data_IF_475952988742
#
_entry.id   IF_475952988742
#
_cell.length_a   1.000
_cell.length_b   1.000
_cell.length_c   1.000
_cell.angle_alpha   90.00
_cell.angle_beta   90.00
_cell.angle_gamma   90.00
#
_symmetry.space_group_name_H-M   'P 1'
#
loop_
_entity.id
_entity.type
_entity.pdbx_description
1 polymer ?
#
# COMPACT_ATOMS: atom_id res chain seq x y z
N UNK A 1 13.82 15.58 48.54
CA UNK A 1 14.35 15.04 47.46
C UNK A 1 14.11 16.81 46.31
N UNK A 2 15.05 17.18 46.53
CA UNK A 2 14.69 19.00 45.26
C UNK A 2 15.45 18.16 43.58
N UNK A 3 14.13 17.84 42.87
CA UNK A 3 14.61 17.46 41.58
C UNK A 3 14.88 19.38 40.96
N UNK A 4 16.28 19.59 40.59
CA UNK A 4 16.74 20.91 40.05
C UNK A 4 15.36 21.19 38.94
N UNK A 5 15.11 22.20 38.65
CA UNK A 5 14.48 23.01 38.24
C UNK A 5 15.00 22.63 36.45
N UNK A 6 15.73 22.25 35.63
CA UNK A 6 16.66 21.67 35.01
C UNK A 6 16.44 20.20 34.68
N UNK A 7 16.18 19.40 35.53
CA UNK A 7 15.84 18.03 35.72
C UNK A 7 14.59 17.28 35.08
N UNK A 8 13.52 18.46 35.56
CA UNK A 8 11.85 18.25 35.55
C UNK A 8 12.15 19.54 33.88
N UNK A 9 12.24 20.26 33.35
CA UNK A 9 12.05 20.24 32.03
C UNK A 9 12.53 19.47 31.01
N UNK A 10 14.22 18.72 30.98
CA UNK A 10 14.46 17.64 30.84
C UNK A 10 13.36 16.47 30.65
N UNK A 11 12.77 15.93 31.69
CA UNK A 11 11.75 14.95 32.31
C UNK A 11 10.40 15.31 31.02
N UNK A 12 10.30 16.41 30.92
CA UNK A 12 8.77 17.10 30.31
C UNK A 12 8.99 17.35 29.03
N UNK A 13 10.41 17.62 28.31
CA UNK A 13 10.65 17.42 26.92
C UNK A 13 10.86 15.85 26.03
N UNK A 14 11.32 14.88 27.22
CA UNK A 14 11.22 13.74 27.17
C UNK A 14 9.94 12.75 26.74
N UNK A 15 8.86 12.97 27.86
CA UNK A 15 7.71 13.04 27.94
C UNK A 15 6.91 12.92 26.66
N UNK A 16 7.02 14.64 26.03
CA UNK A 16 6.03 14.96 25.11
C UNK A 16 6.54 14.53 24.01
N UNK A 17 8.16 14.33 23.64
CA UNK A 17 8.84 13.25 23.03
C UNK A 17 8.40 12.23 22.58
N UNK A 18 8.37 11.29 23.55
CA UNK A 18 7.42 9.84 23.51
C UNK A 18 6.00 9.96 23.46
N UNK A 19 5.26 11.15 24.00
CA UNK A 19 3.44 11.45 23.99
C UNK A 19 3.66 11.56 21.84
N UNK A 20 4.20 12.25 21.16
CA UNK A 20 4.70 12.22 20.26
C UNK A 20 4.96 11.53 19.28
N UNK A 21 5.87 10.26 19.61
CA UNK A 21 6.45 9.40 18.80
C UNK A 21 4.45 7.98 19.11
N UNK A 22 4.39 7.64 20.16
CA UNK A 22 2.98 7.20 19.82
C UNK A 22 1.92 7.65 19.35
N UNK A 23 1.52 8.93 19.32
CA UNK A 23 1.10 9.48 18.47
C UNK A 23 1.09 9.05 17.54
N UNK A 24 2.31 9.90 16.63
CA UNK A 24 2.25 8.87 15.41
C UNK A 24 2.49 7.50 14.95
N UNK A 25 2.80 7.07 15.73
CA UNK A 25 2.83 4.92 15.58
C UNK A 25 1.25 5.09 15.90
N UNK A 26 0.54 5.27 16.30
CA UNK A 26 -1.09 4.83 15.90
C UNK A 26 -2.21 5.27 14.76
N UNK A 27 -1.15 6.75 14.35
CA UNK A 27 -1.70 7.13 13.61
C UNK A 27 -1.36 6.26 11.85
N UNK A 28 0.10 5.30 12.17
CA UNK A 28 0.88 4.71 11.52
C UNK A 28 -0.17 3.49 11.69
N UNK A 29 -0.58 2.94 12.12
CA UNK A 29 -1.31 1.61 12.30
C UNK A 29 -2.63 1.73 12.41
N UNK A 30 -3.04 3.39 12.28
CA UNK A 30 -4.91 3.44 11.69
C UNK A 30 -4.58 3.44 10.52
N UNK A 31 -3.38 3.66 9.43
CA UNK A 31 -3.60 3.94 8.18
C UNK A 31 -2.92 2.13 7.14
N UNK A 32 -2.60 1.43 8.17
CA UNK A 32 -2.14 -0.02 7.77
C UNK A 32 -3.49 -0.47 8.10
N UNK A 33 -4.56 -0.51 9.03
CA UNK A 33 -5.71 -0.87 8.97
C UNK A 33 -6.48 -0.86 8.22
N UNK A 34 -6.49 0.49 7.73
CA UNK A 34 -7.33 0.99 6.64
C UNK A 34 -7.38 0.58 5.07
N UNK A 35 -5.79 0.71 4.64
CA UNK A 35 -5.24 -0.45 3.48
C UNK A 35 -5.95 -1.71 3.76
N UNK A 36 -5.73 -2.63 4.37
CA UNK A 36 -6.11 -3.69 4.91
C UNK A 36 -8.19 -4.07 4.59
N UNK A 37 -8.78 -3.03 5.33
CA UNK A 37 -10.07 -2.94 4.63
C UNK A 37 -10.93 -2.59 3.61
N UNK A 38 -9.75 -1.78 2.81
CA UNK A 38 -10.24 -1.35 1.57
C UNK A 38 -9.70 -2.55 0.34
N UNK A 39 -8.52 -3.99 0.72
CA UNK A 39 -8.42 -5.15 0.41
C UNK A 39 -9.80 -5.63 0.91
N UNK A 40 -10.52 -5.87 1.70
CA UNK A 40 -11.31 -6.79 2.08
C UNK A 40 -12.95 -6.35 0.98
N UNK A 41 -12.81 -4.87 1.32
CA UNK A 41 -13.65 -4.51 -0.10
C UNK A 41 -13.39 -4.86 -1.25
N UNK A 42 -12.58 -4.80 -1.94
CA UNK A 42 -11.86 -5.67 -3.30
C UNK A 42 -12.70 -6.95 -3.47
N UNK A 43 -11.99 -7.69 -2.52
CA UNK A 43 -12.46 -8.78 -2.87
C UNK A 43 -14.19 -9.38 -2.18
N UNK A 44 -15.09 -8.20 -1.57
CA UNK A 44 -16.34 -8.53 -1.54
C UNK A 44 -16.77 -7.57 -2.41
N UNK A 45 -16.50 -6.69 -3.36
CA UNK A 45 -16.86 -6.16 -4.77
C UNK A 45 -16.71 -7.55 -5.69
N UNK A 46 -15.31 -8.28 -6.13
CA UNK A 46 -15.22 -9.36 -6.80
C UNK A 46 -15.82 -10.48 -6.57
N UNK A 47 -16.86 -10.96 -5.24
CA UNK A 47 -17.48 -11.79 -4.78
C UNK A 47 -18.82 -11.56 -5.44
N UNK A 48 -19.03 -10.05 -5.09
CA UNK A 48 -20.99 -9.59 -5.67
C UNK A 48 -20.96 -9.91 -7.33
N UNK A 49 -19.77 -8.97 -7.76
CA UNK A 49 -20.15 -9.37 -9.33
C UNK A 49 -19.79 -10.72 -10.11
N UNK A 50 -18.97 -11.13 -9.00
CA UNK A 50 -19.12 -12.90 -9.71
C UNK A 50 -20.52 -13.83 -9.41
N UNK A 51 -21.44 -13.04 -8.71
CA UNK A 51 -22.76 -13.33 -7.47
C UNK A 51 -23.49 -13.23 -8.98
N UNK A 52 -24.01 -14.72 -9.42
CA UNK A 52 -25.15 -14.81 -10.82
C UNK A 52 -26.14 -13.95 -10.51
N UNK A 53 -26.59 -13.32 -9.38
CA UNK A 53 -28.14 -12.67 -9.73
C UNK A 53 -28.02 -11.06 -9.94
N UNK A 54 -26.41 -10.88 -9.36
CA UNK A 54 -26.31 -9.37 -10.16
C UNK A 54 -25.84 -9.31 -11.41
N UNK A 55 -25.09 -10.88 -12.04
CA UNK A 55 -24.62 -10.71 -13.85
C UNK A 55 -26.15 -10.32 -14.28
N UNK A 56 -27.09 -10.61 -13.81
CA UNK A 56 -28.50 -11.08 -14.13
C UNK A 56 -29.09 -9.68 -13.87
N UNK A 57 -29.18 -9.08 -13.20
CA UNK A 57 -29.68 -8.45 -12.38
C UNK A 57 -29.33 -6.60 -13.16
N UNK A 58 -28.12 -6.69 -13.41
CA UNK A 58 -27.07 -5.75 -14.50
C UNK A 58 -28.23 -5.64 -15.95
N UNK A 59 -28.86 -6.88 -16.50
CA UNK A 59 -29.72 -6.95 -17.90
C UNK A 59 -28.99 -6.06 -18.72
N UNK A 60 -27.82 -6.09 -18.51
CA UNK A 60 -27.28 -5.71 -20.00
C UNK A 60 -27.14 -6.59 -21.31
N UNK A 61 -27.81 -7.50 -21.02
CA UNK A 61 -28.06 -8.67 -22.40
C UNK A 61 -29.39 -7.93 -23.04
N UNK A 62 -30.29 -7.19 -22.81
CA UNK A 62 -31.51 -6.87 -23.06
C UNK A 62 -32.24 -6.09 -23.32
N UNK A 63 -31.08 -4.31 -23.91
CA UNK A 63 -31.24 -3.13 -23.82
C UNK A 63 -29.81 -2.34 -24.93
N UNK A 64 -28.96 -3.08 -24.30
CA UNK A 64 -27.60 -2.88 -25.50
C UNK A 64 -27.31 -3.86 -26.18
N UNK A 65 -27.61 -4.02 -27.76
CA UNK A 65 -26.63 -4.91 -28.93
C UNK A 65 -25.26 -4.91 -28.28
N UNK A 66 -24.91 -4.99 -26.87
CA UNK A 66 -22.94 -4.70 -26.79
C UNK A 66 -22.83 -5.84 -25.84
N UNK A 67 -21.66 -6.85 -25.97
CA UNK A 67 -20.88 -7.67 -25.21
C UNK A 67 -21.08 -7.15 -24.01
N UNK A 68 -21.76 -7.70 -23.25
CA UNK A 68 -21.48 -7.43 -21.81
C UNK A 68 -20.59 -7.68 -20.85
N UNK A 69 -19.80 -9.11 -21.34
CA UNK A 69 -18.30 -9.36 -20.28
C UNK A 69 -17.81 -8.96 -20.80
N UNK A 70 -17.60 -8.03 -22.20
CA UNK A 70 -16.12 -7.33 -22.08
C UNK A 70 -15.97 -6.32 -21.17
N UNK A 71 -17.22 -5.33 -21.26
CA UNK A 71 -17.48 -4.27 -20.30
C UNK A 71 -17.19 -4.21 -19.18
N UNK A 72 -17.91 -5.43 -18.66
CA UNK A 72 -17.64 -5.75 -17.21
C UNK A 72 -16.56 -5.95 -16.68
N UNK A 73 -15.32 -6.68 -17.08
CA UNK A 73 -14.57 -7.01 -17.02
C UNK A 73 -13.11 -5.75 -17.39
N UNK A 74 -13.63 -4.79 -18.58
CA UNK A 74 -12.98 -3.75 -18.14
C UNK A 74 -13.25 -2.55 -17.15
N UNK A 75 -15.23 -2.59 -17.07
CA UNK A 75 -15.25 -1.72 -16.24
C UNK A 75 -14.55 -2.10 -14.25
N UNK A 76 -14.22 -3.73 -13.99
CA UNK A 76 -13.62 -3.63 -12.69
C UNK A 76 -12.33 -3.84 -12.90
N UNK A 77 -11.51 -4.05 -14.18
CA UNK A 77 -10.08 -3.51 -13.96
C UNK A 77 -9.63 -2.30 -13.71
N UNK A 78 -10.71 -1.58 -14.29
CA UNK A 78 -10.32 0.46 -13.89
C UNK A 78 -10.78 0.25 -12.81
N UNK A 79 -12.10 -0.14 -11.95
CA UNK A 79 -12.17 0.00 -10.34
C UNK A 79 -11.54 -0.45 -9.60
N UNK A 80 -10.60 -1.89 -9.87
CA UNK A 80 -9.43 -2.54 -9.15
C UNK A 80 -8.42 -1.46 -8.96
N UNK A 81 -7.67 -1.02 -10.27
CA UNK A 81 -6.44 0.19 -10.51
C UNK A 81 -6.78 1.22 -9.92
N UNK A 82 -8.24 2.10 -10.04
CA UNK A 82 -8.30 3.06 -9.09
C UNK A 82 -7.73 2.85 -7.48
N UNK A 83 -8.55 1.76 -7.30
CA UNK A 83 -8.51 1.18 -5.28
C UNK A 83 -7.00 1.27 -5.88
N UNK A 84 -6.20 0.36 -6.38
CA UNK A 84 -4.95 -0.14 -5.68
C UNK A 84 -3.85 1.32 -5.89
N UNK A 85 -4.01 2.51 -7.24
CA UNK A 85 -3.31 3.41 -6.88
C UNK A 85 -3.58 3.97 -5.60
N UNK A 86 -5.17 4.39 -5.72
CA UNK A 86 -5.25 4.87 -4.35
C UNK A 86 -4.67 4.90 -2.72
N UNK A 87 -4.48 3.27 -3.02
CA UNK A 87 -3.95 2.51 -2.03
C UNK A 87 -2.33 3.03 -1.79
N UNK A 88 -1.70 3.05 -3.01
CA UNK A 88 -0.41 3.34 -3.25
C UNK A 88 0.11 4.93 -2.61
N UNK A 89 -1.11 6.38 -2.81
CA UNK A 89 -1.84 7.29 -2.32
C UNK A 89 -0.95 7.08 -0.82
N UNK A 90 -1.92 6.33 -0.16
CA UNK A 90 -2.15 6.01 1.52
C UNK A 90 -0.72 5.71 1.88
N UNK A 91 0.09 4.85 1.28
CA UNK A 91 1.08 3.97 1.31
C UNK A 91 2.33 5.26 1.47
N UNK A 92 2.15 6.45 0.28
CA UNK A 92 3.05 7.35 0.32
C UNK A 92 3.17 8.40 1.58
N UNK A 93 1.49 8.30 2.06
CA UNK A 93 1.05 9.06 3.27
C UNK A 93 2.13 8.85 4.57
N UNK A 94 1.85 7.09 4.83
CA UNK A 94 2.63 6.17 5.95
C UNK A 94 3.79 6.05 5.19
N UNK A 95 4.47 6.31 4.69
CA UNK A 95 5.76 6.33 4.28
C UNK A 95 6.60 7.89 4.53
N UNK A 96 6.05 8.71 4.53
CA UNK A 96 6.46 10.55 5.51
C UNK A 96 5.82 10.30 7.33
N UNK A 97 4.60 9.67 7.70
CA UNK A 97 5.04 9.57 9.06
C UNK A 97 5.64 8.21 9.34
N UNK A 98 6.43 7.78 8.72
CA UNK A 98 7.15 6.18 9.00
C UNK A 98 8.95 7.26 9.18
N UNK A 99 9.34 8.19 7.74
CA UNK A 99 10.31 8.93 7.97
C UNK A 99 10.67 9.89 9.35
N UNK A 100 9.12 10.43 9.28
CA UNK A 100 9.15 11.58 10.95
C UNK A 100 9.17 10.67 12.03
N UNK A 101 8.76 9.14 12.32
CA UNK A 101 9.27 8.51 13.68
C UNK A 101 10.71 8.24 13.87
N UNK A 102 11.38 7.76 12.70
CA UNK A 102 12.89 7.59 12.91
C UNK A 102 13.64 9.10 12.97
N UNK A 103 13.13 10.18 13.20
CA UNK A 103 13.73 11.12 13.90
C UNK A 103 13.33 11.07 15.26
N UNK A 104 12.29 10.68 15.76
CA UNK A 104 11.86 10.55 16.67
C UNK A 104 12.59 9.06 17.71
N UNK A 105 12.62 8.53 17.11
CA UNK A 105 13.43 6.94 17.64
C UNK A 105 14.87 7.32 17.73
N UNK A 106 15.34 8.15 16.76
CA UNK A 106 17.21 8.36 16.80
C UNK A 106 17.02 9.30 17.96
N UNK A 107 16.09 10.49 18.65
CA UNK A 107 16.02 11.50 19.83
C UNK A 107 15.68 10.57 21.20
N UNK A 108 14.77 9.69 20.86
CA UNK A 108 14.58 8.51 22.49
C UNK A 108 15.88 7.61 22.20
N UNK A 109 16.57 7.24 21.09
CA UNK A 109 17.73 6.17 21.72
C UNK A 109 18.93 6.42 22.31
N UNK A 110 18.83 8.46 21.87
CA UNK A 110 20.10 8.86 22.41
C UNK A 110 19.93 8.83 23.90
N UNK A 111 18.74 8.90 24.43
CA UNK A 111 18.38 9.64 25.93
C UNK A 111 18.86 7.92 26.66
N UNK A 112 18.53 6.32 26.04
CA UNK A 112 19.07 5.00 26.34
C UNK A 112 19.84 4.38 25.63
N UNK A 113 21.52 4.58 26.33
CA UNK A 113 22.09 3.99 25.23
C UNK A 113 22.91 2.93 25.46
N UNK A 114 22.65 2.24 24.97
CA UNK A 114 22.90 0.17 24.51
C UNK A 114 23.22 0.15 23.35
N UNK A 115 24.15 -1.11 23.50
CA UNK A 115 24.50 -1.79 22.42
C UNK A 115 23.35 -2.02 21.08
N UNK A 116 21.78 -1.92 21.11
CA UNK A 116 20.79 -1.97 20.25
C UNK A 116 20.14 -0.98 20.62
N UNK A 117 19.58 -0.54 19.72
CA UNK A 117 18.25 0.90 19.96
C UNK A 117 17.21 0.03 20.66
N UNK A 118 16.38 0.74 21.51
CA UNK A 118 15.32 0.26 22.29
C UNK A 118 13.78 0.87 21.30
N UNK A 119 14.25 2.14 20.48
CA UNK A 119 13.26 1.87 19.64
C UNK A 119 13.71 2.01 18.64
N UNK A 120 13.00 0.35 17.82
CA UNK A 120 13.59 0.27 16.43
C UNK A 120 12.81 0.31 15.54
N UNK A 121 11.20 0.38 15.53
CA UNK A 121 10.04 0.05 14.47
C UNK A 121 10.53 0.89 13.44
N UNK A 122 10.49 1.81 13.57
CA UNK A 122 11.29 2.82 11.89
C UNK A 122 12.33 2.79 11.60
N UNK A 123 13.45 2.52 12.48
CA UNK A 123 14.80 2.46 12.18
C UNK A 123 14.90 1.52 11.19
N UNK A 124 14.82 0.24 11.74
CA UNK A 124 14.72 -1.07 11.36
C UNK A 124 14.21 -1.91 10.10
N UNK A 125 12.85 -0.58 9.87
CA UNK A 125 12.31 -0.85 8.56
C UNK A 125 12.87 -1.14 7.61
N UNK A 126 13.34 -0.14 7.01
CA UNK A 126 14.43 -0.24 5.67
C UNK A 126 15.01 -1.85 5.65
N UNK A 127 16.07 -2.42 6.62
CA UNK A 127 16.57 -3.41 6.35
C UNK A 127 15.47 -4.68 6.44
N UNK A 128 14.73 -4.62 7.10
CA UNK A 128 13.33 -5.36 7.09
C UNK A 128 13.13 -5.64 5.57
N UNK A 129 12.44 -4.80 4.86
CA UNK A 129 11.72 -4.04 3.60
C UNK A 129 12.15 -4.99 2.55
N UNK A 130 13.46 -4.47 2.83
CA UNK A 130 14.68 -5.44 1.79
C UNK A 130 15.00 -6.80 1.72
N UNK A 131 15.35 -7.10 3.17
CA UNK A 131 15.29 -8.78 3.04
C UNK A 131 14.55 -9.74 3.21
N UNK A 132 13.13 -8.99 3.57
CA UNK A 132 11.64 -9.43 4.10
C UNK A 132 10.59 -9.53 3.17
N UNK A 133 10.25 -8.12 3.35
CA UNK A 133 8.59 -7.29 2.79
C UNK A 133 8.92 -7.67 1.00
N UNK A 134 9.59 -6.93 0.02
CA UNK A 134 10.35 -6.66 -0.76
C UNK A 134 10.48 -8.27 -1.80
N UNK A 135 10.69 -9.23 -0.89
CA UNK A 135 10.97 -10.59 -1.60
C UNK A 135 9.50 -11.01 -1.40
N UNK A 136 8.78 -11.05 -0.56
CA UNK A 136 7.32 -11.28 -0.54
C UNK A 136 6.39 -10.51 -1.67
N UNK A 137 6.43 -9.15 -1.44
CA UNK A 137 5.49 -8.33 -1.86
C UNK A 137 5.46 -8.74 -3.52
N UNK A 138 6.94 -8.65 -4.17
CA UNK A 138 6.89 -8.66 -5.82
C UNK A 138 6.64 -10.16 -6.06
N UNK A 139 6.75 -11.29 -6.01
CA UNK A 139 5.96 -12.38 -6.36
C UNK A 139 4.59 -12.16 -5.78
N UNK A 140 4.45 -11.71 -4.92
CA UNK A 140 2.46 -11.30 -4.25
C UNK A 140 2.34 -10.62 -5.68
N UNK A 141 2.54 -9.33 -5.92
CA UNK A 141 2.07 -8.57 -7.05
C UNK A 141 2.31 -9.83 -8.18
N UNK A 142 3.36 -10.13 -8.73
CA UNK A 142 3.16 -10.41 -9.89
C UNK A 142 1.47 -11.61 -10.04
N UNK A 143 2.04 -12.51 -9.07
CA UNK A 143 0.59 -13.43 -8.94
C UNK A 143 -0.98 -12.67 -9.05
N UNK A 144 -1.03 -11.31 -8.10
CA UNK A 144 -2.27 -10.79 -8.59
C UNK A 144 -2.19 -10.20 -10.19
N UNK A 145 -1.27 -9.77 -10.38
CA UNK A 145 -1.25 -9.30 -12.06
C UNK A 145 -1.84 -10.45 -13.03
N UNK A 146 -1.09 -11.46 -13.01
CA UNK A 146 -1.12 -13.07 -13.63
C UNK A 146 -2.72 -13.05 -13.64
N UNK A 147 -3.05 -13.30 -12.52
CA UNK A 147 -4.90 -13.43 -11.87
C UNK A 147 -5.57 -12.32 -12.97
N UNK A 148 -5.66 -11.25 -12.73
CA UNK A 148 -6.23 -10.38 -12.76
C UNK A 148 -6.15 -9.57 -14.41
N UNK A 149 -5.30 -10.19 -15.15
CA UNK A 149 -4.69 -10.00 -16.80
C UNK A 149 -4.88 -11.05 -17.49
N UNK A 150 -4.35 -12.49 -16.85
CA UNK A 150 -5.15 -13.70 -17.70
C UNK A 150 -6.42 -14.29 -17.65
N UNK A 151 -6.98 -14.21 -16.24
CA UNK A 151 -8.31 -15.01 -15.98
C UNK A 151 -9.05 -13.81 -17.06
N UNK A 152 -9.33 -12.90 -17.28
CA UNK A 152 -10.31 -11.95 -17.71
C UNK A 152 -10.21 -12.34 -19.90
N UNK A 153 -8.80 -12.15 -19.89
CA UNK A 153 -8.60 -12.66 -20.92
C UNK A 153 -8.56 -13.61 -21.72
N UNK A 154 -8.48 -14.85 -20.89
CA UNK A 154 -8.50 -16.03 -21.55
C UNK A 154 -9.81 -16.12 -21.50
N UNK A 155 -10.91 -15.98 -20.88
CA UNK A 155 -12.53 -16.05 -20.58
C UNK A 155 -13.22 -14.79 -21.79
N UNK A 156 -12.24 -13.90 -22.50
CA UNK A 156 -12.73 -13.45 -23.64
C UNK A 156 -12.53 -13.85 -24.57
N UNK A 157 -11.37 -14.73 -24.51
CA UNK A 157 -11.44 -15.63 -25.95
C UNK A 157 -11.90 -16.69 -26.53
N UNK A 158 -11.99 -17.35 -25.06
CA UNK A 158 -13.05 -18.56 -25.27
C UNK A 158 -14.54 -18.39 -25.33
N UNK A 159 -14.84 -16.92 -25.22
CA UNK A 159 -16.02 -16.82 -25.55
C UNK A 159 -15.96 -15.96 -27.13
N UNK A 160 -15.13 -15.77 -27.75
CA UNK A 160 -15.23 -15.46 -29.10
C UNK A 160 -14.65 -13.73 -29.11
N UNK A 161 -14.68 -13.29 -28.37
CA UNK A 161 -14.28 -11.45 -27.87
C UNK A 161 -13.24 -11.12 -28.42
N UNK A 162 -12.17 -11.71 -29.62
CA UNK A 162 -10.89 -11.49 -29.81
C UNK A 162 -10.49 -10.04 -29.55
N UNK A 163 -11.07 -9.07 -30.20
CA UNK A 163 -10.77 -7.70 -30.40
C UNK A 163 -10.44 -7.52 -29.05
N UNK A 164 -11.91 -7.75 -28.20
CA UNK A 164 -11.91 -7.18 -26.73
C UNK A 164 -10.68 -7.82 -25.85
N UNK A 165 -10.32 -8.99 -26.01
CA UNK A 165 -9.86 -9.99 -25.27
C UNK A 165 -8.16 -8.85 -25.26
N UNK A 166 -7.64 -9.08 -26.97
CA UNK A 166 -6.83 -7.78 -26.97
C UNK A 166 -6.38 -6.46 -26.41
N UNK A 167 -7.47 -5.36 -26.57
CA UNK A 167 -7.72 -4.56 -25.88
C UNK A 167 -7.59 -4.44 -24.32
N UNK A 168 -8.09 -5.17 -23.66
CA UNK A 168 -8.01 -5.84 -22.18
C UNK A 168 -6.74 -6.07 -21.69
N UNK A 169 -6.22 -6.93 -22.64
CA UNK A 169 -4.51 -7.06 -21.91
C UNK A 169 -3.89 -5.86 -22.38
N UNK A 170 -3.55 -5.57 -23.35
CA UNK A 170 -2.70 -4.36 -23.10
C UNK A 170 -3.26 -3.60 -22.64
N UNK A 171 -4.27 -2.64 -22.22
CA UNK A 171 -5.04 -2.08 -21.26
C UNK A 171 -4.47 -2.46 -19.67
N UNK A 172 -4.68 -3.68 -19.59
CA UNK A 172 -4.45 -4.46 -17.91
C UNK A 172 -2.59 -4.00 -17.54
N UNK A 173 -2.01 -4.41 -18.82
CA UNK A 173 -0.41 -4.70 -18.91
C UNK A 173 0.20 -3.30 -18.80
N UNK A 174 -0.57 -2.23 -19.30
CA UNK A 174 0.02 -0.81 -19.39
C UNK A 174 -0.50 -0.02 -17.67
N UNK A 175 -1.70 -0.63 -17.41
CA UNK A 175 -1.85 -0.42 -15.91
C UNK A 175 -0.96 -1.11 -14.95
N UNK A 176 -0.94 -1.98 -15.10
CA UNK A 176 -0.22 -2.99 -14.20
C UNK A 176 1.33 -2.20 -14.27
N UNK A 177 1.58 -2.33 -15.22
CA UNK A 177 3.32 -1.71 -15.43
C UNK A 177 3.72 -0.37 -15.14
N UNK A 178 2.64 0.75 -14.83
CA UNK A 178 2.22 2.05 -14.64
C UNK A 178 2.08 2.03 -13.28
N UNK A 179 1.24 1.00 -12.67
CA UNK A 179 1.41 0.82 -11.01
C UNK A 179 2.80 0.38 -10.33
N UNK A 180 3.38 -0.48 -11.02
CA UNK A 180 4.51 -0.98 -10.67
C UNK A 180 5.82 -0.25 -10.90
N UNK A 181 6.17 1.14 -11.84
CA UNK A 181 6.54 1.81 -11.86
C UNK A 181 6.28 3.04 -10.77
N UNK A 182 5.41 3.42 -10.68
CA UNK A 182 4.68 4.15 -9.44
C UNK A 182 4.71 3.70 -8.03
N UNK A 183 4.98 2.14 -7.80
CA UNK A 183 5.67 1.71 -6.37
C UNK A 183 6.94 1.81 -6.20
N UNK A 184 7.74 1.43 -7.31
CA UNK A 184 9.39 1.46 -7.63
C UNK A 184 9.70 2.77 -7.55
N UNK A 185 9.24 3.99 -8.02
CA UNK A 185 9.60 5.13 -8.02
C UNK A 185 9.53 5.62 -6.29
N UNK A 186 8.46 5.19 -5.69
CA UNK A 186 7.78 5.29 -4.39
C UNK A 186 8.85 4.90 -2.98
N UNK A 187 9.34 3.83 -3.72
CA UNK A 187 10.23 2.83 -2.98
C UNK A 187 11.57 3.81 -2.95
N UNK A 188 12.23 3.97 -4.52
CA UNK A 188 13.49 4.87 -4.39
C UNK A 188 13.27 6.15 -3.32
N UNK A 189 12.09 6.92 -3.77
CA UNK A 189 11.95 8.22 -3.03
C UNK A 189 11.80 8.22 -1.08
N UNK A 190 11.52 6.83 -0.34
CA UNK A 190 12.19 6.24 0.28
C UNK A 190 13.44 6.24 0.43
N UNK A 191 14.18 5.45 -0.05
CA UNK A 191 15.31 5.11 0.35
C UNK A 191 16.79 5.94 0.53
N UNK A 192 15.99 7.38 -0.94
CA UNK A 192 17.00 8.31 -0.20
C UNK A 192 17.01 9.26 0.85
N UNK A 193 15.01 9.46 1.03
CA UNK A 193 14.87 9.72 2.88
C UNK A 193 15.63 9.09 3.65
N UNK A 194 15.80 7.76 3.63
CA UNK A 194 16.23 7.08 4.78
C UNK A 194 18.08 7.35 4.63
N UNK A 195 18.57 7.54 3.19
CA UNK A 195 19.82 7.93 3.33
C UNK A 195 20.19 9.14 3.83
N UNK A 196 19.31 10.53 3.07
CA UNK A 196 19.22 11.92 3.97
C UNK A 196 19.27 12.06 4.76
N UNK A 197 18.73 10.94 6.27
CA UNK A 197 18.97 11.25 7.29
C UNK A 197 20.06 11.37 8.18
N UNK A 198 20.68 12.81 8.54
CA UNK A 198 22.09 12.45 8.91
C UNK A 198 22.80 11.26 10.21
N UNK A 199 23.51 10.70 9.85
CA UNK A 199 24.14 9.79 10.91
C UNK A 199 24.53 11.04 11.99
N UNK A 200 23.67 10.66 13.03
CA UNK A 200 24.02 11.48 14.59
C UNK A 200 25.61 11.45 14.35
N UNK A 201 26.18 12.78 14.72
CA UNK A 201 27.34 12.75 15.47
C UNK A 201 27.37 12.68 16.94
#
# INVERSE_FOLDING_TARGET
MNETPREAEGAETTDLLYKEYVRLSESCNAYIRGALSDIKLLGAVGAVLAWDPMARMLDLNVRLDEPVTPVGFTTLLLVIMFVLFYNLLKQSIFFFHQARMRRFETRLNALYPGPEPVFALALAWPDWQRRVHDRVAFPTFGIFYLILIGFPTTLMLLQGFVPWAVFYAVLAVLLALGHMLTVLFLIRCLERDAQDTPSAC
#
